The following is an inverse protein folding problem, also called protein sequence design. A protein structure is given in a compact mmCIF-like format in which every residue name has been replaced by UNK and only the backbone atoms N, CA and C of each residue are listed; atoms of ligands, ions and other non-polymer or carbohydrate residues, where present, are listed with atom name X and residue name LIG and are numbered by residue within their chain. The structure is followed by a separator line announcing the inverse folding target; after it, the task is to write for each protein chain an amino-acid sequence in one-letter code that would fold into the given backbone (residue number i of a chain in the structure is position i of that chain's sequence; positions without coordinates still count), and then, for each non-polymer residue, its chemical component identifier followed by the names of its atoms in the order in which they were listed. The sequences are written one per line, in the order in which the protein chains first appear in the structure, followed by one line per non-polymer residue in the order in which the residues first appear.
data_IF_965298936588
#
_entry.id   IF_965298936588
#
_cell.length_a   1.000
_cell.length_b   1.000
_cell.length_c   1.000
_cell.angle_alpha   90.00
_cell.angle_beta   90.00
_cell.angle_gamma   90.00
#
_symmetry.space_group_name_H-M   'P 1'
#
loop_
_entity.id
_entity.type
_entity.pdbx_description
1 polymer ?
#
# COMPACT_ATOMS: atom_id res chain seq x y z
N UNK A 1 3.24 58.83 52.29
CA UNK A 1 4.09 58.34 51.71
C UNK A 1 3.51 56.87 51.12
N UNK A 2 2.76 56.59 50.03
CA UNK A 2 2.80 55.16 49.68
C UNK A 2 3.39 54.07 49.38
N UNK A 3 3.50 53.45 50.36
CA UNK A 3 4.34 51.94 49.75
C UNK A 3 3.16 51.14 48.42
N UNK A 4 4.45 51.11 47.19
CA UNK A 4 3.90 50.18 46.40
C UNK A 4 4.38 49.34 46.29
N UNK A 5 2.79 48.17 46.20
CA UNK A 5 2.96 46.51 46.43
C UNK A 5 3.36 45.98 44.94
N UNK A 6 4.69 45.28 44.93
CA UNK A 6 4.81 44.39 43.33
C UNK A 6 4.33 42.88 43.40
N UNK A 7 3.41 42.40 42.58
CA UNK A 7 2.45 41.53 42.23
C UNK A 7 3.32 41.29 40.93
N UNK A 8 4.17 39.79 41.61
CA UNK A 8 4.92 39.50 40.49
C UNK A 8 3.74 38.17 39.69
N UNK A 9 3.11 38.20 38.94
CA UNK A 9 2.16 37.22 38.18
C UNK A 9 3.48 36.58 37.26
N UNK A 10 3.56 35.08 37.75
CA UNK A 10 4.33 34.10 37.20
C UNK A 10 3.14 33.21 36.13
N UNK A 11 3.54 33.39 34.92
CA UNK A 11 2.49 32.78 33.65
C UNK A 11 2.88 31.46 33.79
N UNK A 12 2.21 30.21 34.24
CA UNK A 12 2.20 29.10 34.14
C UNK A 12 1.56 28.77 32.59
N UNK A 13 2.88 28.09 31.64
CA UNK A 13 2.63 28.09 30.54
C UNK A 13 2.76 26.20 30.46
N UNK A 14 1.10 25.86 30.66
CA UNK A 14 0.69 24.95 30.19
C UNK A 14 1.33 24.23 28.99
N UNK A 15 2.28 23.37 29.24
CA UNK A 15 2.85 22.29 27.64
C UNK A 15 1.75 21.48 27.85
N UNK A 16 0.80 21.52 26.85
CA UNK A 16 -0.04 20.35 26.12
C UNK A 16 0.51 19.59 25.72
N UNK A 17 1.18 18.56 26.48
CA UNK A 17 1.67 17.47 26.01
C UNK A 17 0.37 16.61 25.11
N UNK A 18 0.32 16.73 23.94
CA UNK A 18 -0.76 15.69 22.93
C UNK A 18 -0.24 14.29 23.41
N UNK A 19 -0.46 13.47 24.41
CA UNK A 19 0.09 12.10 24.50
C UNK A 19 -0.87 11.59 22.94
N UNK A 20 0.14 11.03 22.32
CA UNK A 20 -0.41 10.51 21.16
C UNK A 20 -1.04 9.37 21.29
N UNK A 21 -2.16 8.39 21.11
CA UNK A 21 -2.81 7.66 21.42
C UNK A 21 -1.86 6.28 20.54
N UNK A 22 -1.18 5.40 21.31
CA UNK A 22 -0.81 4.08 20.59
C UNK A 22 -1.55 4.02 20.08
N UNK A 23 -0.77 3.41 18.06
CA UNK A 23 -1.89 3.15 17.14
C UNK A 23 -1.51 1.01 17.08
N UNK A 24 -1.52 0.55 17.00
CA UNK A 24 -1.19 -1.05 16.18
C UNK A 24 -2.00 -1.29 15.15
N UNK A 25 -1.14 -2.16 14.40
CA UNK A 25 -1.35 -2.76 12.99
C UNK A 25 -2.46 -3.67 13.11
N UNK A 26 -3.66 -3.02 12.52
CA UNK A 26 -4.45 -4.67 12.79
C UNK A 26 -4.23 -5.46 11.71
N UNK A 27 -4.37 -6.82 11.71
CA UNK A 27 -4.58 -7.78 11.02
C UNK A 27 -6.05 -8.46 10.56
N UNK A 28 -6.52 -8.99 9.58
CA UNK A 28 -7.41 -9.33 8.85
C UNK A 28 -7.83 -9.59 7.82
N UNK A 29 -8.66 -10.37 7.22
CA UNK A 29 -9.23 -11.28 6.38
C UNK A 29 -10.15 -10.01 5.72
N UNK A 30 -10.29 -10.11 4.41
CA UNK A 30 -11.13 -9.45 3.42
C UNK A 30 -11.91 -9.71 2.42
N UNK A 31 -13.44 -9.95 2.54
CA UNK A 31 -13.99 -11.03 1.55
C UNK A 31 -14.00 -10.34 0.51
N UNK A 32 -14.41 -9.12 0.27
CA UNK A 32 -14.35 -7.89 -0.81
C UNK A 32 -13.48 -8.18 -1.88
N UNK A 33 -11.72 -8.40 -1.29
CA UNK A 33 -11.11 -8.49 -1.45
C UNK A 33 -10.60 -10.00 -2.28
N UNK A 34 -10.89 -10.67 -1.69
CA UNK A 34 -11.02 -12.12 -1.73
C UNK A 34 -12.21 -12.86 -2.54
N UNK A 35 -13.02 -12.04 -2.93
CA UNK A 35 -13.84 -12.58 -3.88
C UNK A 35 -13.22 -12.02 -4.83
N UNK A 36 -12.58 -10.92 -5.22
CA UNK A 36 -11.83 -10.09 -6.42
C UNK A 36 -11.37 -11.12 -6.81
N UNK A 37 -10.36 -11.45 -5.64
CA UNK A 37 -9.09 -12.62 -6.11
C UNK A 37 -9.57 -13.87 -6.80
N UNK A 38 -10.61 -14.38 -6.22
CA UNK A 38 -11.23 -15.51 -6.77
C UNK A 38 -11.30 -15.74 -7.85
N UNK A 39 -12.01 -14.16 -8.36
CA UNK A 39 -12.93 -13.84 -9.90
C UNK A 39 -11.56 -14.03 -10.60
N UNK A 40 -10.12 -13.12 -9.96
CA UNK A 40 -9.36 -12.80 -11.20
C UNK A 40 -7.93 -14.25 -11.30
N UNK A 41 -8.41 -14.75 -10.28
CA UNK A 41 -8.46 -16.49 -10.29
C UNK A 41 -8.66 -16.77 -12.02
N UNK A 42 -9.82 -17.29 -12.05
CA UNK A 42 -10.56 -17.52 -13.16
C UNK A 42 -10.69 -16.81 -14.24
N UNK A 43 -10.62 -15.69 -14.14
CA UNK A 43 -10.88 -14.53 -15.33
C UNK A 43 -9.58 -14.91 -16.77
N UNK A 44 -10.15 -15.29 -17.46
CA UNK A 44 -9.26 -15.35 -18.68
C UNK A 44 -8.12 -14.26 -18.96
N UNK A 45 -8.54 -13.03 -18.80
CA UNK A 45 -7.36 -11.95 -18.49
C UNK A 45 -6.80 -11.85 -17.41
N UNK A 46 -7.35 -12.27 -16.62
CA UNK A 46 -6.46 -12.44 -14.85
C UNK A 46 -5.61 -13.28 -14.80
N UNK A 47 -5.29 -14.32 -13.87
CA UNK A 47 -4.60 -15.14 -13.52
C UNK A 47 -4.54 -16.45 -13.98
N UNK A 48 -5.77 -17.06 -14.65
CA UNK A 48 -5.85 -18.33 -15.50
C UNK A 48 -5.11 -18.57 -16.17
N UNK A 49 -4.22 -17.62 -17.25
CA UNK A 49 -3.04 -18.01 -17.68
C UNK A 49 -1.43 -17.81 -17.37
N UNK A 50 -2.05 -17.37 -15.96
CA UNK A 50 -0.69 -17.47 -15.22
C UNK A 50 0.16 -18.78 -15.09
N UNK A 51 1.38 -19.14 -15.17
CA UNK A 51 1.90 -20.41 -14.57
C UNK A 51 0.99 -20.71 -13.32
N UNK A 52 0.76 -21.74 -13.50
CA UNK A 52 -0.14 -21.98 -12.52
C UNK A 52 1.04 -22.81 -11.42
N UNK A 53 0.48 -22.01 -10.11
CA UNK A 53 1.70 -22.34 -8.76
C UNK A 53 0.81 -23.38 -8.10
N UNK A 54 1.05 -24.93 -8.02
CA UNK A 54 0.43 -25.58 -7.69
C UNK A 54 0.79 -25.54 -6.06
N UNK A 55 1.72 -25.27 -5.82
CA UNK A 55 2.01 -24.81 -4.07
C UNK A 55 1.86 -23.55 -3.14
N UNK A 56 0.41 -23.18 -3.86
CA UNK A 56 -0.57 -22.34 -2.94
C UNK A 56 -1.86 -22.97 -2.87
N UNK A 57 -2.12 -23.35 -1.64
CA UNK A 57 -3.44 -24.37 -1.42
C UNK A 57 -4.38 -23.75 -1.83
N UNK A 58 -4.98 -22.29 -0.80
CA UNK A 58 -6.11 -22.28 -1.00
C UNK A 58 -6.21 -21.12 -2.17
N UNK A 59 -5.72 -21.15 -3.12
CA UNK A 59 -5.49 -20.49 -4.63
C UNK A 59 -6.04 -21.68 -5.18
N UNK A 60 -5.08 -22.74 -5.01
CA UNK A 60 -5.75 -23.63 -5.81
C UNK A 60 -7.51 -24.30 -5.44
N UNK A 61 -7.64 -24.18 -4.12
CA UNK A 61 -8.50 -24.72 -3.58
C UNK A 61 -9.77 -23.45 -4.16
N UNK A 62 -9.54 -22.52 -4.15
CA UNK A 62 -10.31 -21.42 -4.84
C UNK A 62 -10.84 -21.79 -7.07
N UNK A 63 -9.65 -22.14 -7.38
CA UNK A 63 -9.57 -22.11 -8.65
C UNK A 63 -10.37 -23.63 -9.07
N UNK A 64 -10.28 -24.84 -7.98
CA UNK A 64 -11.06 -25.98 -8.30
C UNK A 64 -12.33 -26.03 -8.04
N UNK A 65 -12.81 -24.67 -6.97
CA UNK A 65 -14.38 -24.62 -6.69
C UNK A 65 -14.84 -23.89 -7.33
N UNK A 66 -14.37 -22.71 -7.96
CA UNK A 66 -14.96 -21.33 -8.93
C UNK A 66 -14.68 -21.50 -10.64
N UNK A 67 -13.72 -22.64 -11.04
CA UNK A 67 -13.45 -22.31 -12.32
C UNK A 67 -14.93 -22.50 -13.73
N UNK A 68 -15.77 -23.61 -12.58
CA UNK A 68 -16.93 -23.56 -13.70
C UNK A 68 -18.05 -22.09 -13.72
N UNK A 69 -17.62 -21.30 -13.20
CA UNK A 69 -17.69 -20.06 -13.36
C UNK A 69 -17.57 -19.62 -14.15
N UNK A 70 -16.51 -19.67 -14.95
CA UNK A 70 -16.06 -18.71 -15.95
C UNK A 70 -16.62 -17.86 -17.05
N UNK A 71 -17.91 -18.33 -17.06
CA UNK A 71 -18.94 -17.86 -17.98
C UNK A 71 -19.78 -16.83 -17.45
N UNK A 72 -19.32 -16.84 -16.02
CA UNK A 72 -20.22 -16.12 -15.19
C UNK A 72 -19.89 -14.35 -15.68
N UNK A 73 -21.45 -13.14 -15.57
CA UNK A 73 -21.17 -12.23 -16.23
C UNK A 73 -19.80 -11.14 -15.56
N UNK A 74 -19.42 -11.63 -14.11
CA UNK A 74 -18.90 -10.37 -13.71
C UNK A 74 -17.77 -11.23 -13.91
N UNK A 75 -17.27 -12.67 -14.47
CA UNK A 75 -15.77 -12.45 -14.62
C UNK A 75 -15.49 -11.95 -16.45
N UNK A 76 -16.26 -12.10 -17.25
CA UNK A 76 -16.20 -11.48 -18.66
C UNK A 76 -16.28 -9.90 -18.24
N UNK A 77 -16.86 -9.06 -17.63
CA UNK A 77 -16.64 -8.05 -17.07
C UNK A 77 -15.34 -7.58 -16.66
N UNK A 78 -14.33 -8.44 -15.51
CA UNK A 78 -13.23 -8.31 -15.20
C UNK A 78 -13.02 -8.07 -16.57
N UNK A 79 -12.85 -9.14 -17.36
CA UNK A 79 -11.82 -9.51 -18.13
C UNK A 79 -12.58 -8.38 -19.26
N UNK A 80 -13.12 -7.38 -19.50
CA UNK A 80 -12.97 -5.98 -20.52
C UNK A 80 -12.79 -5.34 -19.62
N UNK A 81 -13.01 -4.89 -18.33
CA UNK A 81 -11.85 -3.67 -17.63
C UNK A 81 -10.54 -3.64 -17.35
N UNK A 82 -10.07 -5.10 -17.36
CA UNK A 82 -8.16 -5.52 -18.19
C UNK A 82 -8.17 -4.73 -19.03
N UNK A 83 -8.99 -5.25 -20.16
CA UNK A 83 -8.70 -4.53 -21.71
C UNK A 83 -8.88 -3.35 -21.70
N UNK A 84 -9.53 -2.31 -20.40
CA UNK A 84 -9.25 -0.84 -20.25
C UNK A 84 -7.92 -0.24 -19.53
N UNK A 85 -7.35 -1.22 -18.99
CA UNK A 85 -5.87 -0.87 -17.96
C UNK A 85 -6.66 -0.88 -16.51
N UNK A 86 -7.69 -1.01 -16.31
CA UNK A 86 -8.34 -1.60 -14.65
C UNK A 86 -8.05 -2.20 -14.53
N UNK A 87 -6.83 -2.67 -14.10
CA UNK A 87 -6.50 -4.33 -13.87
C UNK A 87 -6.62 -4.15 -12.09
N UNK A 88 -6.11 -5.01 -11.70
CA UNK A 88 -6.27 -6.00 -9.85
C UNK A 88 -5.54 -4.58 -9.07
N UNK A 89 -4.90 -3.84 -8.98
CA UNK A 89 -4.42 -2.67 -8.13
C UNK A 89 -5.42 -2.26 -8.15
N UNK A 90 -6.14 -1.43 -9.36
CA UNK A 90 -7.78 -0.26 -9.55
C UNK A 90 -9.03 -1.06 -8.61
N UNK A 91 -9.22 -2.16 -9.17
CA UNK A 91 -10.58 -3.27 -8.38
C UNK A 91 -9.93 -3.58 -7.11
N UNK A 92 -8.94 -3.63 -6.27
CA UNK A 92 -8.68 -4.02 -5.11
C UNK A 92 -8.91 -2.32 -4.48
N UNK A 93 -8.87 -1.22 -5.21
CA UNK A 93 -8.72 -0.04 -4.33
C UNK A 93 -10.57 0.13 -4.38
N UNK A 94 -11.53 -0.41 -5.80
CA UNK A 94 -12.49 -0.37 -5.69
C UNK A 94 -13.42 -0.80 -4.49
N UNK A 95 -13.07 -2.64 -3.99
CA UNK A 95 -13.29 -3.40 -2.98
C UNK A 95 -12.99 -2.67 -1.56
N UNK A 96 -11.72 -2.07 -1.40
CA UNK A 96 -11.40 -1.59 0.05
C UNK A 96 -12.26 -0.24 0.09
N UNK A 97 -12.87 0.50 -0.80
CA UNK A 97 -13.53 1.70 -0.41
C UNK A 97 -15.19 1.09 -0.87
N UNK A 98 -15.38 0.27 -0.77
CA UNK A 98 -16.94 -0.59 -0.83
C UNK A 98 -17.40 -1.02 0.38
N UNK A 99 -18.61 -0.80 0.62
CA UNK A 99 -19.32 -1.65 2.23
C UNK A 99 -19.25 -3.22 2.12
N UNK A 100 -19.48 -4.41 2.53
CA UNK A 100 -19.41 -5.51 2.34
C UNK A 100 -19.93 -6.30 1.10
N UNK A 101 -19.79 -7.44 0.70
CA UNK A 101 -20.53 -7.86 -0.41
C UNK A 101 -21.58 -8.89 0.40
N UNK A 102 -22.21 -9.27 -0.01
CA UNK A 102 -23.20 -9.53 -1.68
C UNK A 102 -24.29 -7.88 -1.36
N UNK A 103 -23.65 -7.13 -0.80
CA UNK A 103 -24.56 -5.97 -0.88
C UNK A 103 -23.70 -4.31 -0.90
N UNK A 104 -22.69 -4.64 -1.42
CA UNK A 104 -21.61 -4.02 -1.61
C UNK A 104 -22.22 -2.62 -2.44
N UNK A 105 -21.69 -1.54 -1.87
CA UNK A 105 -21.87 -0.04 -2.22
C UNK A 105 -20.54 0.76 -2.17
N UNK A 106 -20.38 1.40 -3.28
CA UNK A 106 -19.14 2.38 -3.17
C UNK A 106 -19.38 3.13 -1.60
N UNK A 107 -18.63 3.63 -0.94
CA UNK A 107 -18.66 4.33 0.52
C UNK A 107 -17.71 5.81 0.27
N UNK A 108 -16.48 5.53 -0.38
CA UNK A 108 -15.27 6.50 -0.77
C UNK A 108 -15.24 6.83 -2.38
N UNK A 109 -14.86 7.97 -2.34
CA UNK A 109 -14.29 8.34 -3.93
C UNK A 109 -12.92 7.56 -4.24
N UNK A 110 -13.05 6.92 -5.63
CA UNK A 110 -11.39 6.47 -5.83
C UNK A 110 -10.45 7.72 -6.27
N UNK A 111 -9.50 7.26 -6.62
CA UNK A 111 -7.83 8.09 -6.45
C UNK A 111 -8.41 8.86 -8.01
N UNK A 112 -8.05 9.85 -8.45
CA UNK A 112 -8.00 10.26 -9.96
C UNK A 112 -7.60 9.24 -10.89
N UNK A 113 -6.38 9.02 -10.21
CA UNK A 113 -5.14 8.57 -11.07
C UNK A 113 -5.95 6.70 -11.18
N UNK A 114 -6.92 6.50 -10.36
CA UNK A 114 -7.58 5.01 -10.28
C UNK A 114 -8.97 5.14 -11.09
N UNK A 115 -9.72 6.50 -11.11
CA UNK A 115 -10.75 6.84 -12.06
C UNK A 115 -10.23 6.83 -13.51
N UNK A 116 -9.43 7.83 -14.03
CA UNK A 116 -9.40 7.70 -15.20
C UNK A 116 -8.76 6.50 -15.98
N UNK A 117 -8.59 5.27 -15.46
CA UNK A 117 -8.05 4.30 -16.23
C UNK A 117 -9.89 4.07 -16.68
N UNK A 118 -10.69 4.31 -16.09
CA UNK A 118 -12.09 3.59 -16.98
C UNK A 118 -12.18 4.94 -17.42
N UNK A 119 -12.42 6.06 -17.78
CA UNK A 119 -12.94 6.95 -18.51
C UNK A 119 -12.48 8.47 -18.20
N UNK A 120 -12.15 9.49 -19.21
CA UNK A 120 -12.07 10.74 -18.64
C UNK A 120 -13.35 11.23 -18.18
N UNK A 121 -14.33 10.86 -18.93
CA UNK A 121 -15.66 11.44 -18.18
C UNK A 121 -15.96 10.75 -16.12
N UNK A 122 -15.93 11.27 -15.79
CA UNK A 122 -16.68 10.96 -14.15
C UNK A 122 -17.83 10.27 -14.28
N UNK A 123 -18.58 10.42 -14.47
CA UNK A 123 -19.65 9.91 -15.24
C UNK A 123 -19.82 8.56 -15.07
N UNK A 124 -19.00 8.19 -16.33
CA UNK A 124 -19.18 7.11 -17.26
C UNK A 124 -18.29 6.24 -16.57
N UNK A 125 -17.28 6.56 -15.71
CA UNK A 125 -16.10 5.96 -14.69
C UNK A 125 -17.20 5.54 -13.71
N UNK A 126 -18.04 6.36 -12.93
CA UNK A 126 -18.65 6.46 -11.67
C UNK A 126 -19.67 5.18 -11.92
N UNK A 127 -20.11 5.04 -13.22
CA UNK A 127 -21.72 3.89 -13.64
C UNK A 127 -20.63 2.58 -13.91
N UNK A 128 -19.27 1.97 -14.58
CA UNK A 128 -18.15 1.62 -14.67
C UNK A 128 -18.12 1.27 -13.14
N UNK A 129 -17.99 1.71 -12.36
CA UNK A 129 -17.36 1.25 -10.61
C UNK A 129 -18.80 0.64 -10.29
N UNK A 130 -19.97 1.08 -10.60
CA UNK A 130 -21.27 0.65 -9.75
C UNK A 130 -21.82 -0.57 -10.22
N UNK A 131 -21.48 -0.69 -11.63
CA UNK A 131 -21.71 -2.13 -12.51
C UNK A 131 -20.64 -3.43 -12.19
N UNK A 132 -19.63 -2.60 -11.82
CA UNK A 132 -18.79 -3.44 -11.73
C UNK A 132 -19.10 -4.15 -9.81
N UNK A 133 -19.42 -3.36 -9.11
CA UNK A 133 -19.53 -3.66 -7.83
C UNK A 133 -20.75 -4.38 -8.05
N UNK A 134 -21.53 -4.36 -8.56
CA UNK A 134 -23.03 -4.87 -8.42
C UNK A 134 -22.80 -6.69 -9.42
N UNK A 135 -21.68 -6.68 -10.51
CA UNK A 135 -21.47 -7.73 -10.98
C UNK A 135 -20.83 -8.71 -9.49
N UNK A 136 -20.08 -7.80 -8.62
CA UNK A 136 -19.11 -9.06 -8.20
C UNK A 136 -20.42 -9.32 -6.89
N UNK A 137 -21.33 -8.41 -6.32
CA UNK A 137 -22.58 -8.74 -5.63
C UNK A 137 -23.06 -10.22 -6.02
N UNK A 138 -23.37 -10.01 -7.71
CA UNK A 138 -24.26 -11.25 -7.99
C UNK A 138 -23.20 -12.89 -8.12
N UNK A 139 -22.14 -12.41 -8.27
CA UNK A 139 -21.49 -13.54 -8.51
C UNK A 139 -21.15 -14.09 -6.81
N UNK A 140 -21.36 -13.24 -6.06
CA UNK A 140 -21.17 -13.52 -4.54
C UNK A 140 -22.16 -14.64 -4.34
N UNK A 141 -23.65 -14.10 -4.96
CA UNK A 141 -24.38 -15.25 -4.17
C UNK A 141 -24.93 -16.31 -5.22
N UNK A 142 -24.28 -15.92 -6.28
CA UNK A 142 -24.77 -17.12 -7.39
C UNK A 142 -23.57 -18.59 -7.11
N UNK A 143 -22.89 -17.99 -6.64
CA UNK A 143 -21.34 -19.26 -6.23
C UNK A 143 -21.79 -19.31 -5.07
N UNK A 144 -22.22 -18.74 -4.34
CA UNK A 144 -22.17 -18.84 -2.76
C UNK A 144 -21.16 -19.08 -2.09
N UNK A 145 -20.42 -17.82 -2.07
CA UNK A 145 -18.95 -17.46 -1.82
C UNK A 145 -18.96 -17.28 -0.21
N UNK A 146 -19.95 -17.09 0.58
CA UNK A 146 -20.13 -17.12 2.04
C UNK A 146 -19.95 -18.40 2.82
N UNK A 147 -20.66 -19.27 1.48
CA UNK A 147 -20.33 -20.90 2.20
C UNK A 147 -18.87 -21.52 2.31
N UNK A 148 -18.32 -21.08 0.90
CA UNK A 148 -16.27 -21.20 1.01
C UNK A 148 -15.55 -20.45 2.30
N UNK A 149 -16.45 -19.17 2.43
CA UNK A 149 -15.71 -18.29 3.37
C UNK A 149 -15.71 -19.30 4.89
N UNK A 150 -16.93 -19.48 4.99
CA UNK A 150 -17.30 -20.17 6.50
C UNK A 150 -16.51 -21.58 6.71
N UNK A 151 -16.64 -22.22 5.51
CA UNK A 151 -15.74 -23.79 5.35
C UNK A 151 -14.37 -23.57 5.74
N UNK A 152 -13.98 -22.56 5.09
CA UNK A 152 -12.45 -21.90 4.89
C UNK A 152 -12.02 -20.95 6.30
N UNK A 153 -13.25 -20.54 7.02
CA UNK A 153 -12.67 -19.49 8.35
C UNK A 153 -11.30 -20.05 8.68
N UNK A 154 -11.29 -21.41 9.42
CA UNK A 154 -9.81 -21.86 9.95
C UNK A 154 -8.84 -21.51 9.47
N UNK A 155 -8.66 -21.76 8.14
CA UNK A 155 -7.70 -21.44 7.24
C UNK A 155 -7.26 -20.18 7.40
N UNK A 156 -8.35 -19.23 6.89
CA UNK A 156 -8.13 -17.69 7.10
C UNK A 156 -7.52 -17.28 8.55
N UNK A 157 -8.14 -17.61 9.18
CA UNK A 157 -7.73 -17.67 11.29
C UNK A 157 -6.44 -17.34 11.24
N UNK A 158 -5.86 -18.92 10.70
CA UNK A 158 -4.70 -19.29 10.44
C UNK A 158 -3.62 -18.13 9.48
N UNK A 159 -4.11 -18.22 8.72
CA UNK A 159 -3.34 -17.01 8.04
C UNK A 159 -3.21 -15.87 8.76
N UNK A 160 -4.19 -15.02 9.09
CA UNK A 160 -4.20 -13.78 9.95
C UNK A 160 -3.06 -14.35 11.38
N UNK A 161 -2.86 -15.44 11.76
CA UNK A 161 -2.25 -15.77 13.00
C UNK A 161 -0.80 -15.73 12.53
N UNK A 162 -0.41 -16.17 11.70
CA UNK A 162 0.95 -16.11 10.81
C UNK A 162 1.44 -14.87 10.85
N UNK A 163 0.51 -13.63 10.13
CA UNK A 163 0.67 -12.53 10.13
C UNK A 163 1.21 -11.49 10.96
N UNK A 164 0.17 -12.09 12.07
CA UNK A 164 -0.07 -11.35 13.50
C UNK A 164 1.31 -11.71 14.78
N UNK A 165 1.73 -12.94 14.14
CA UNK A 165 3.03 -12.92 15.01
C UNK A 165 4.02 -12.43 14.31
N UNK A 166 4.16 -11.85 13.22
CA UNK A 166 4.91 -11.08 12.33
C UNK A 166 5.31 -10.39 12.51
N UNK A 167 4.37 -9.31 13.17
CA UNK A 167 4.43 -7.91 13.11
C UNK A 167 5.67 -7.04 13.57
N UNK A 168 5.66 -5.80 12.87
CA UNK A 168 7.23 -5.07 13.88
C UNK A 168 6.93 -4.75 14.93
N UNK A 169 7.90 -4.24 15.96
CA UNK A 169 7.48 -4.71 16.98
C UNK A 169 7.18 -3.19 17.12
N UNK A 170 6.42 -3.06 18.72
CA UNK A 170 5.53 -2.01 19.27
C UNK A 170 5.49 -0.69 18.74
N UNK A 171 7.06 -0.26 18.90
CA UNK A 171 7.41 1.30 17.91
C UNK A 171 7.61 1.62 16.53
N UNK A 172 7.04 0.76 16.22
CA UNK A 172 6.96 0.66 14.69
C UNK A 172 6.33 1.89 14.44
N UNK A 173 5.00 1.98 14.10
CA UNK A 173 3.94 3.31 13.54
C UNK A 173 4.73 4.36 14.20
N UNK A 174 5.00 4.52 15.58
CA UNK A 174 5.38 5.73 15.64
C UNK A 174 6.36 6.21 15.40
N UNK A 175 7.56 5.49 14.96
CA UNK A 175 8.92 5.29 14.54
C UNK A 175 8.29 6.38 12.92
N UNK A 176 7.37 5.26 12.46
CA UNK A 176 6.95 6.03 10.78
C UNK A 176 6.06 7.26 11.14
N UNK A 177 5.57 7.55 11.82
CA UNK A 177 4.70 8.72 12.06
C UNK A 177 5.70 10.03 12.20
N UNK A 178 6.84 9.36 13.71
CA UNK A 178 7.89 10.56 14.09
C UNK A 178 8.19 11.19 13.15
N UNK A 179 9.41 10.28 12.25
CA UNK A 179 9.82 10.01 11.01
C UNK A 179 9.57 11.02 9.73
N UNK A 180 8.17 10.95 9.29
CA UNK A 180 7.86 11.81 8.18
C UNK A 180 6.87 13.03 9.02
N UNK A 181 6.18 12.86 10.51
CA UNK A 181 5.59 14.33 10.90
C UNK A 181 4.46 14.03 10.77
N UNK A 182 3.64 13.25 10.12
CA UNK A 182 2.75 12.67 9.64
C UNK A 182 1.70 11.88 10.72
N UNK A 183 0.54 11.61 10.75
CA UNK A 183 -0.59 10.94 11.32
C UNK A 183 -1.33 10.37 10.59
N UNK A 184 -1.50 9.20 10.57
CA UNK A 184 -3.00 8.45 9.94
C UNK A 184 -3.68 7.82 11.11
N UNK A 185 -4.56 7.92 10.79
CA UNK A 185 -5.64 7.29 11.55
C UNK A 185 -5.38 5.66 12.08
N UNK A 186 -5.49 4.81 10.84
CA UNK A 186 -5.20 3.19 11.44
C UNK A 186 -4.33 2.36 9.99
N UNK A 187 -3.71 1.52 10.93
CA UNK A 187 -2.92 0.96 9.96
C UNK A 187 -3.55 -0.54 9.83
N UNK A 188 -3.77 -1.21 8.72
CA UNK A 188 -4.08 -2.81 8.40
C UNK A 188 -3.20 -3.50 7.53
N UNK A 189 -3.13 -4.44 7.56
CA UNK A 189 -2.31 -5.40 7.09
C UNK A 189 -3.39 -6.84 6.54
N UNK A 190 -3.69 -7.15 5.33
CA UNK A 190 -4.50 -7.87 4.45
C UNK A 190 -4.13 -9.41 3.86
N UNK A 191 -3.72 -10.20 4.50
CA UNK A 191 -3.02 -11.07 3.78
C UNK A 191 -4.65 -11.69 3.26
N UNK A 192 -4.12 -12.18 1.79
CA UNK A 192 -5.18 -12.98 0.46
C UNK A 192 -4.31 -13.67 0.32
N UNK A 193 -4.69 -15.40 0.97
CA UNK A 193 -3.92 -16.57 0.62
C UNK A 193 -4.42 -17.00 -1.19
N UNK A 194 -5.57 -16.45 -1.40
CA UNK A 194 -5.43 -16.60 -3.03
C UNK A 194 -5.06 -15.61 -3.67
N UNK A 195 -4.27 -14.65 -3.82
CA UNK A 195 -3.86 -13.69 -4.26
C UNK A 195 -2.45 -14.47 -4.71
N UNK A 196 -1.57 -14.04 -6.23
CA UNK A 196 -0.15 -14.93 -6.51
C UNK A 196 0.32 -14.38 -5.59
N UNK A 197 1.34 -15.38 -5.25
CA UNK A 197 2.65 -15.03 -4.53
C UNK A 197 3.57 -13.47 -4.42
N UNK A 198 4.31 -12.86 -3.66
CA UNK A 198 4.86 -12.03 -3.47
C UNK A 198 3.75 -10.62 -4.35
N UNK A 199 2.70 -10.50 -4.47
CA UNK A 199 2.14 -9.49 -5.10
C UNK A 199 1.66 -8.92 -3.42
N UNK A 200 1.80 -7.34 -3.87
CA UNK A 200 1.02 -6.52 -2.58
C UNK A 200 0.53 -4.99 -3.13
N UNK A 201 -0.52 -4.10 -2.71
CA UNK A 201 -0.84 -3.51 -2.79
C UNK A 201 -1.33 -2.59 -1.74
N UNK A 202 -0.69 -1.36 -1.69
CA UNK A 202 -1.14 -0.35 -0.63
C UNK A 202 -1.98 0.40 -1.35
N UNK A 203 -2.79 0.72 0.16
CA UNK A 203 -4.47 1.47 -0.49
C UNK A 203 -4.63 2.40 0.95
N UNK A 204 -5.58 3.37 0.56
CA UNK A 204 -5.77 4.02 1.68
C UNK A 204 -6.89 5.13 1.18
N UNK A 205 -7.81 5.24 2.21
CA UNK A 205 -9.15 6.12 2.74
C UNK A 205 -9.01 7.71 2.98
N UNK A 206 -9.19 8.57 2.25
CA UNK A 206 -8.87 9.61 3.22
C UNK A 206 -9.94 9.87 4.03
N UNK A 207 -9.76 10.35 5.46
CA UNK A 207 -10.33 10.79 6.40
C UNK A 207 -9.90 11.86 7.54
N UNK A 208 -10.50 12.52 8.76
CA UNK A 208 -10.37 13.61 9.04
C UNK A 208 -8.89 13.38 9.26
N UNK A 209 -8.70 12.14 10.23
CA UNK A 209 -6.90 12.48 10.45
C UNK A 209 -6.68 11.53 9.76
N UNK A 210 -6.07 12.32 8.34
CA UNK A 210 -5.03 11.44 7.37
C UNK A 210 -5.73 10.61 6.77
N UNK A 211 -4.81 9.48 6.87
CA UNK A 211 -5.71 8.04 6.38
C UNK A 211 -5.88 6.83 7.07
N UNK A 212 -7.01 6.01 6.57
CA UNK A 212 -7.47 4.27 6.84
C UNK A 212 -6.35 4.27 6.08
N UNK A 213 -4.73 3.29 6.14
CA UNK A 213 -3.88 2.74 5.63
C UNK A 213 -4.52 1.33 5.48
N UNK A 214 -4.12 0.54 4.21
CA UNK A 214 -4.15 -0.57 4.33
C UNK A 214 -3.20 -1.40 3.12
N UNK A 215 -2.79 -2.44 3.93
CA UNK A 215 -2.08 -3.51 2.83
C UNK A 215 -2.40 -4.44 2.50
N UNK A 216 -2.52 -5.28 0.95
CA UNK A 216 -3.61 -6.06 0.53
C UNK A 216 -1.99 -6.78 0.06
N UNK A 217 -1.92 -8.10 0.50
CA UNK A 217 -1.09 -8.63 -0.14
C UNK A 217 -0.97 -10.62 -0.10
N UNK A 218 -0.41 -11.24 -1.03
CA UNK A 218 -0.30 -12.67 -1.29
C UNK A 218 0.71 -13.08 -0.29
N UNK A 219 0.63 -14.43 -0.61
CA UNK A 219 1.81 -15.35 0.31
C UNK A 219 3.18 -14.68 0.18
N UNK A 220 4.32 -14.71 1.26
CA UNK A 220 5.46 -14.21 0.60
C UNK A 220 6.64 -15.18 1.09
N UNK A 221 5.85 -16.75 0.86
CA UNK A 221 6.89 -18.12 0.51
C UNK A 221 5.60 -18.87 -0.47
N UNK A 222 6.16 -19.36 -0.96
CA UNK A 222 5.54 -20.78 -1.86
C UNK A 222 5.91 -22.09 -0.96
N UNK A 223 5.13 -22.81 -0.60
CA UNK A 223 5.33 -24.01 0.04
C UNK A 223 4.92 -25.24 -1.10
N UNK A 224 5.91 -26.10 -1.47
CA UNK A 224 6.04 -27.31 -1.80
C UNK A 224 5.52 -28.24 -1.58
N UNK A 225 3.87 -28.79 -0.98
CA UNK A 225 3.06 -29.51 -0.28
C UNK A 225 3.66 -29.38 1.23
N UNK A 226 2.07 -29.54 1.82
CA UNK A 226 2.07 -29.78 3.22
C UNK A 226 1.98 -28.50 4.35
N UNK A 227 0.48 -28.33 4.72
CA UNK A 227 0.57 -27.44 6.14
C UNK A 227 1.66 -27.20 7.36
N UNK A 228 2.76 -28.20 6.77
CA UNK A 228 4.27 -28.50 7.17
C UNK A 228 5.16 -27.06 7.60
N UNK A 229 4.63 -26.54 6.55
CA UNK A 229 5.34 -25.08 6.49
C UNK A 229 4.77 -23.61 6.60
N UNK A 230 3.85 -24.63 7.18
CA UNK A 230 2.45 -23.26 7.17
C UNK A 230 1.93 -22.54 6.17
N UNK A 231 1.33 -21.40 6.35
CA UNK A 231 -0.11 -20.65 5.44
C UNK A 231 1.09 -19.87 3.88
N UNK A 232 2.30 -19.84 3.90
CA UNK A 232 3.04 -18.94 3.22
C UNK A 232 3.20 -17.31 3.91
N UNK A 233 3.29 -17.20 5.09
CA UNK A 233 2.71 -15.55 5.41
C UNK A 233 3.49 -15.67 6.82
N UNK A 234 4.41 -17.32 6.86
CA UNK A 234 5.18 -17.19 8.83
C UNK A 234 6.39 -16.39 8.36
N UNK A 235 6.73 -14.93 7.67
CA UNK A 235 7.95 -14.78 7.20
C UNK A 235 7.90 -13.27 7.98
N UNK A 236 8.48 -12.92 9.36
CA UNK A 236 8.80 -11.59 9.89
C UNK A 236 9.14 -10.29 9.08
N UNK A 237 10.64 -10.52 8.31
CA UNK A 237 11.63 -10.20 8.01
C UNK A 237 10.42 -9.87 6.87
N UNK A 238 9.97 -10.16 5.54
CA UNK A 238 9.30 -9.63 4.60
C UNK A 238 8.53 -8.90 4.86
N UNK A 239 7.17 -9.42 5.85
CA UNK A 239 6.20 -8.68 6.54
C UNK A 239 6.60 -7.35 6.72
N UNK A 240 7.80 -6.98 7.49
CA UNK A 240 8.48 -5.71 7.81
C UNK A 240 9.23 -4.66 6.97
N UNK A 241 9.42 -5.51 5.62
CA UNK A 241 9.80 -4.85 4.58
C UNK A 241 8.55 -4.71 3.99
N UNK A 242 7.86 -5.58 3.30
CA UNK A 242 6.67 -5.10 3.05
C UNK A 242 5.33 -3.72 3.99
N UNK A 243 5.47 -3.99 4.73
CA UNK A 243 5.34 -2.98 5.96
C UNK A 243 5.47 -1.53 5.79
N UNK A 244 6.95 -1.52 5.63
CA UNK A 244 7.55 -0.04 5.62
C UNK A 244 6.69 0.15 4.65
N UNK A 245 7.44 -0.04 3.59
CA UNK A 245 6.78 0.00 2.33
C UNK A 245 5.81 0.46 1.66
N UNK A 246 4.56 -0.41 1.59
CA UNK A 246 3.39 -0.14 1.68
C UNK A 246 2.79 1.17 2.62
N UNK A 247 3.24 1.34 3.62
CA UNK A 247 2.90 2.21 4.21
C UNK A 247 3.31 3.70 4.43
N UNK A 248 4.30 3.33 3.54
CA UNK A 248 5.88 4.15 2.98
C UNK A 248 4.32 5.19 2.25
N UNK A 249 3.84 4.93 1.50
CA UNK A 249 2.98 4.75 0.07
C UNK A 249 2.30 6.22 0.71
N UNK A 250 1.46 5.61 2.04
CA UNK A 250 0.46 6.76 2.35
C UNK A 250 0.79 7.87 3.59
N UNK A 251 2.11 7.94 3.60
CA UNK A 251 3.15 9.25 3.72
C UNK A 251 3.76 10.04 2.45
N UNK A 252 3.94 9.74 1.26
CA UNK A 252 4.36 10.38 0.70
C UNK A 252 4.11 10.67 -1.01
N UNK A 253 2.61 9.65 -1.15
CA UNK A 253 2.00 9.73 -2.27
C UNK A 253 1.40 11.39 -2.12
N UNK A 254 0.61 11.47 -1.24
CA UNK A 254 -0.67 12.65 -1.24
C UNK A 254 0.15 13.67 -1.28
N UNK A 255 1.36 13.77 -1.16
CA UNK A 255 2.39 14.94 -0.84
C UNK A 255 3.15 15.15 -2.34
N UNK A 256 3.71 13.97 -2.45
CA UNK A 256 3.95 14.07 -4.24
C UNK A 256 3.21 14.32 -5.48
N UNK A 257 1.64 13.71 -5.01
CA UNK A 257 0.75 14.37 -6.08
C UNK A 257 -0.01 15.69 -6.14
N UNK A 258 0.51 16.85 -5.57
CA UNK A 258 0.46 18.07 -5.04
C UNK A 258 0.94 18.82 -5.96
N UNK A 259 -0.18 19.42 -6.62
CA UNK A 259 0.14 20.08 -8.00
C UNK A 259 1.83 20.72 -8.43
N UNK A 260 1.95 21.49 -6.93
CA UNK A 260 3.33 22.69 -7.05
C UNK A 260 4.88 21.04 -6.97
N UNK A 261 4.70 20.02 -6.30
CA UNK A 261 5.09 18.71 -6.51
C UNK A 261 5.42 17.82 -7.60
N UNK A 262 4.26 17.68 -8.33
CA UNK A 262 4.05 16.94 -10.05
C UNK A 262 4.71 18.07 -10.66
N UNK A 263 4.97 19.55 -10.59
CA UNK A 263 5.49 20.67 -12.01
C UNK A 263 6.98 20.58 -11.19
N UNK A 264 7.69 20.21 -10.77
CA UNK A 264 9.04 20.10 -10.12
C UNK A 264 9.30 18.51 -10.56
N UNK A 265 8.81 17.41 -10.21
CA UNK A 265 9.05 16.14 -10.47
C UNK A 265 8.90 16.18 -12.28
N UNK A 266 8.04 16.70 -12.84
CA UNK A 266 7.83 16.97 -14.58
C UNK A 266 8.90 17.39 -15.35
N UNK A 267 9.86 18.34 -14.31
CA UNK A 267 11.12 19.29 -14.78
C UNK A 267 12.52 18.44 -14.98
N UNK A 268 12.30 17.26 -14.49
CA UNK A 268 13.39 16.20 -14.63
C UNK A 268 13.25 14.77 -15.24
N UNK A 269 11.75 14.74 -15.94
CA UNK A 269 11.29 13.59 -16.59
C UNK A 269 12.26 13.59 -17.66
N UNK A 270 13.20 14.01 -18.21
CA UNK A 270 14.51 13.65 -18.32
C UNK A 270 15.29 11.99 -17.96
N UNK A 271 15.26 12.49 -16.75
CA UNK A 271 16.08 11.69 -16.10
C UNK A 271 15.50 10.21 -16.28
N UNK A 272 14.17 10.17 -16.64
CA UNK A 272 13.40 8.62 -16.69
C UNK A 272 14.58 7.64 -17.71
N UNK A 273 14.95 8.56 -19.04
CA UNK A 273 15.51 7.40 -20.05
C UNK A 273 16.45 6.67 -19.56
N UNK A 274 17.70 7.08 -19.19
CA UNK A 274 18.17 5.85 -18.63
C UNK A 274 18.13 4.90 -17.46
N UNK A 275 17.10 4.99 -16.66
CA UNK A 275 17.18 3.89 -15.82
C UNK A 275 15.56 3.00 -16.24
N UNK A 276 14.91 3.85 -17.39
CA UNK A 276 13.03 3.51 -18.10
C UNK A 276 13.51 2.09 -17.57
N UNK A 277 14.53 1.11 -18.67
CA UNK A 277 14.42 -0.01 -19.15
C UNK A 277 14.18 -1.00 -17.69
N UNK A 278 14.95 -1.22 -16.83
CA UNK A 278 15.05 -1.23 -15.85
C UNK A 278 13.92 -1.20 -14.71
N UNK A 279 13.35 0.13 -14.73
CA UNK A 279 11.99 0.90 -13.69
C UNK A 279 10.83 -0.12 -14.80
N UNK A 280 10.79 -0.34 -15.60
CA UNK A 280 9.89 -0.92 -16.62
C UNK A 280 9.83 -2.59 -15.71
N UNK A 281 10.72 -3.48 -15.89
CA UNK A 281 11.30 -4.67 -15.07
C UNK A 281 10.67 -4.75 -13.99
N UNK A 282 10.32 -3.43 -13.12
CA UNK A 282 9.90 -3.18 -11.90
C UNK A 282 8.34 -2.94 -12.16
N UNK A 283 7.70 -2.46 -12.91
CA UNK A 283 6.41 -2.31 -12.93
C UNK A 283 6.53 -0.64 -13.05
N UNK A 284 7.48 -0.24 -13.22
CA UNK A 284 7.40 1.53 -12.89
C UNK A 284 7.09 2.04 -14.60
N UNK A 285 6.33 2.53 -14.87
CA UNK A 285 6.50 2.45 -16.36
C UNK A 285 6.50 4.16 -16.83
N UNK A 286 6.15 4.83 -15.72
CA UNK A 286 6.57 6.56 -15.75
C UNK A 286 7.16 7.25 -14.54
N UNK A 287 7.62 8.47 -15.63
CA UNK A 287 8.86 9.05 -14.42
C UNK A 287 7.97 9.26 -13.07
N UNK A 288 6.54 10.08 -12.73
CA UNK A 288 6.22 10.32 -11.70
C UNK A 288 5.83 9.05 -10.68
N UNK A 289 5.66 7.83 -10.97
CA UNK A 289 5.90 6.77 -10.22
C UNK A 289 6.84 6.47 -9.82
N UNK A 290 8.00 6.55 -11.07
CA UNK A 290 9.40 6.06 -10.46
C UNK A 290 9.73 7.06 -9.85
N UNK A 291 9.66 8.12 -9.44
CA UNK A 291 9.98 9.02 -8.47
C UNK A 291 9.53 8.86 -6.91
N UNK A 292 8.18 8.68 -6.69
CA UNK A 292 7.57 8.25 -5.58
C UNK A 292 7.91 6.64 -5.29
N UNK A 293 8.41 6.34 -5.65
CA UNK A 293 9.26 4.69 -5.51
C UNK A 293 10.30 5.18 -4.95
N UNK A 294 11.26 6.14 -5.59
CA UNK A 294 12.78 6.25 -4.99
C UNK A 294 12.67 7.11 -3.40
N UNK A 295 11.45 7.29 -3.21
CA UNK A 295 11.03 8.29 -2.32
C UNK A 295 10.69 7.59 -1.09
N UNK A 296 9.95 6.60 -1.14
CA UNK A 296 9.39 5.37 -0.59
C UNK A 296 10.44 4.26 -0.11
N UNK A 297 11.36 4.11 -1.28
CA UNK A 297 12.66 3.35 -0.68
C UNK A 297 13.38 4.52 0.08
N UNK A 298 13.83 4.98 -0.11
CA UNK A 298 14.59 6.37 0.70
C UNK A 298 13.51 6.01 2.07
N UNK A 299 12.92 6.62 1.96
CA UNK A 299 11.74 5.95 3.01
C UNK A 299 12.09 4.86 4.05
N UNK A 300 12.57 3.58 3.53
CA UNK A 300 12.36 2.18 3.90
C UNK A 300 13.85 2.42 4.18
N UNK A 301 15.28 2.51 3.70
CA UNK A 301 16.51 2.59 4.66
C UNK A 301 16.39 4.20 5.75
N UNK A 302 15.45 5.01 5.53
CA UNK A 302 15.63 5.75 6.63
C UNK A 302 15.13 5.56 7.84
N UNK A 303 13.91 4.69 7.70
CA UNK A 303 13.06 4.20 8.81
C UNK A 303 13.60 2.68 9.87
N UNK A 304 14.54 1.88 8.85
CA UNK A 304 14.91 0.89 9.22
C UNK A 304 16.75 1.76 10.22
N UNK A 305 17.37 2.42 9.82
CA UNK A 305 18.28 3.20 10.84
C UNK A 305 17.55 3.80 12.34
N UNK A 306 16.19 4.55 12.15
CA UNK A 306 15.61 5.10 13.06
C UNK A 306 14.84 4.09 13.85
N UNK A 307 14.72 2.43 13.59
CA UNK A 307 14.50 1.81 14.23
C UNK A 307 15.72 0.53 14.80
N UNK A 308 16.71 1.25 14.82
CA UNK A 308 18.23 0.86 15.00
C UNK A 308 18.54 -0.38 14.19
N UNK A 309 18.22 -0.75 13.03
CA UNK A 309 18.67 -1.95 11.99
C UNK A 309 19.52 -1.80 10.77
N UNK A 310 20.18 -1.26 11.52
CA UNK A 310 21.43 -0.32 10.30
C UNK A 310 21.87 -1.90 9.25
N UNK A 311 22.13 -2.87 9.83
CA UNK A 311 22.61 -3.88 9.12
C UNK A 311 21.37 -4.81 7.85
N UNK A 312 19.85 -4.27 8.13
CA UNK A 312 19.05 -3.92 6.75
C UNK A 312 19.03 -3.19 6.55
N UNK A 313 19.01 -1.65 6.81
CA UNK A 313 19.27 -0.46 5.96
C UNK A 313 20.30 -0.67 4.91
N UNK A 314 21.26 -1.20 5.14
CA UNK A 314 22.51 -1.13 4.56
C UNK A 314 22.57 -2.44 3.27
N UNK A 315 21.76 -3.50 3.75
CA UNK A 315 21.22 -4.15 3.01
C UNK A 315 20.35 -3.78 1.60
N UNK A 316 19.36 -3.40 2.10
CA UNK A 316 18.40 -2.82 1.07
C UNK A 316 19.06 -1.49 0.40
N UNK A 317 19.72 -0.50 0.82
CA UNK A 317 20.22 0.69 0.23
C UNK A 317 21.03 -0.60 -0.77
N UNK A 318 21.86 -1.02 -0.51
CA UNK A 318 22.53 -1.77 -1.92
C UNK A 318 21.60 -2.74 -2.68
N UNK A 319 20.93 -3.60 -2.37
CA UNK A 319 19.96 -3.94 -3.35
C UNK A 319 19.45 -2.89 -4.12
N UNK A 320 18.78 -1.71 -3.40
CA UNK A 320 18.38 -0.98 -4.52
C UNK A 320 19.00 -0.30 -5.37
N UNK A 321 20.31 0.04 -5.12
CA UNK A 321 21.31 0.79 -5.85
C UNK A 321 21.74 -0.52 -7.29
N UNK A 322 22.37 -1.33 -6.61
CA UNK A 322 23.14 -2.11 -7.28
C UNK A 322 22.61 -2.93 -8.18
N UNK A 323 21.38 -3.53 -7.54
CA UNK A 323 20.44 -4.82 -8.32
C UNK A 323 19.34 -4.37 -8.93
N UNK A 324 19.18 -3.53 -8.44
CA UNK A 324 17.29 -2.79 -9.06
C UNK A 324 17.31 -1.42 -9.72
N UNK A 325 18.70 -0.88 -9.76
CA UNK A 325 19.20 0.43 -10.59
C UNK A 325 18.07 1.60 -10.11
N UNK A 326 17.98 1.91 -8.14
CA UNK A 326 17.78 3.32 -8.24
C UNK A 326 18.73 4.18 -8.36
N UNK A 327 18.95 4.42 -9.47
CA UNK A 327 20.49 5.18 -9.31
C UNK A 327 20.47 6.49 -8.78
N UNK A 328 19.19 6.94 -8.38
CA UNK A 328 18.81 8.05 -7.80
C UNK A 328 18.99 8.66 -6.53
N UNK A 329 18.81 7.27 -5.86
CA UNK A 329 18.51 7.22 -4.55
C UNK A 329 20.05 7.92 -3.76
N UNK A 330 21.19 7.66 -3.76
CA UNK A 330 22.04 7.81 -3.03
C UNK A 330 21.95 9.67 -2.94
N UNK A 331 21.61 10.59 -4.42
CA UNK A 331 21.36 11.61 -4.12
C UNK A 331 20.52 12.21 -3.00
N UNK A 332 18.84 11.57 -3.47
CA UNK A 332 18.41 11.89 -1.91
C UNK A 332 18.29 11.60 -0.84
N UNK A 333 19.53 10.51 -0.61
CA UNK A 333 19.94 10.20 0.59
C UNK A 333 20.79 11.41 1.18
N UNK A 334 21.56 11.61 0.59
CA UNK A 334 22.23 12.85 0.78
C UNK A 334 21.15 14.22 1.24
N UNK A 335 20.53 14.49 0.83
CA UNK A 335 19.48 15.29 0.61
C UNK A 335 18.58 15.58 1.95
N UNK A 336 17.92 14.10 2.48
CA UNK A 336 17.43 14.05 3.43
C UNK A 336 18.37 14.23 4.59
N UNK A 337 19.31 14.08 4.63
CA UNK A 337 20.00 14.81 6.07
C UNK A 337 19.48 15.99 6.81
N UNK A 338 19.15 17.00 5.66
CA UNK A 338 18.93 18.16 5.85
C UNK A 338 17.94 18.31 6.73
N UNK A 339 16.50 17.29 6.16
CA UNK A 339 15.71 17.17 6.92
C UNK A 339 15.81 17.13 8.07
N UNK A 340 16.19 15.49 8.69
CA UNK A 340 16.76 14.80 9.74
C UNK A 340 17.66 15.94 11.26
N UNK A 341 18.19 16.71 10.46
CA UNK A 341 18.96 17.52 10.82
C UNK A 341 18.46 18.65 11.53
N UNK A 342 17.24 19.11 10.36
CA UNK A 342 16.49 20.85 10.83
C UNK A 342 15.06 20.71 11.29
N UNK A 343 14.62 19.14 11.93
CA UNK A 343 13.24 18.67 12.37
C UNK A 343 12.38 19.62 12.97
N UNK A 344 13.24 20.81 13.61
CA UNK A 344 12.33 22.29 13.85
C UNK A 344 12.05 23.54 12.94
N UNK A 345 12.37 23.35 11.87
CA UNK A 345 12.38 23.91 10.84
C UNK A 345 11.58 23.19 10.00
N UNK A 346 11.98 21.70 9.41
CA UNK A 346 10.90 20.67 8.58
C UNK A 346 10.12 19.75 9.73
N UNK A 347 9.10 20.68 10.09
CA UNK A 347 8.34 19.66 11.12
C UNK A 347 7.52 18.59 10.24
N UNK A 348 7.44 18.10 9.08
CA UNK A 348 7.06 17.17 8.30
C UNK A 348 7.57 17.15 6.87
N UNK A 349 7.49 15.77 6.69
CA UNK A 349 8.34 15.61 5.03
C UNK A 349 7.69 16.17 3.85
N UNK A 350 6.17 17.24 4.06
CA UNK A 350 5.63 17.70 3.21
C UNK A 350 6.22 19.26 3.28
N UNK A 351 6.67 19.81 4.41
CA UNK A 351 7.95 21.16 4.51
C UNK A 351 8.76 21.23 3.24
N UNK A 352 9.40 19.18 3.41
CA UNK A 352 10.80 19.37 2.93
C UNK A 352 11.07 18.73 1.73
N UNK A 353 10.11 18.10 1.01
CA UNK A 353 9.50 17.25 -0.51
C UNK A 353 10.15 18.01 -1.32
N UNK A 354 9.81 19.62 -1.53
CA UNK A 354 10.15 20.39 -2.57
C UNK A 354 11.63 20.24 -2.90
N UNK A 355 12.52 20.27 -1.77
CA UNK A 355 13.74 20.10 -1.22
C UNK A 355 14.44 19.19 -2.01
N UNK A 356 13.98 17.77 -1.70
CA UNK A 356 13.92 16.85 -1.98
C UNK A 356 14.29 16.38 -3.38
N UNK A 357 12.96 16.66 -3.84
CA UNK A 357 12.74 16.57 -5.05
C UNK A 357 13.83 17.59 -6.40
N UNK A 358 13.99 18.73 -5.45
CA UNK A 358 15.18 19.78 -6.30
C UNK A 358 16.25 19.55 -6.59
N UNK A 359 16.82 18.35 -5.40
CA UNK A 359 18.40 17.70 -5.74
C UNK A 359 17.82 16.52 -7.06
N UNK A 360 17.46 16.49 -7.93
CA UNK A 360 17.79 16.13 -8.74
C UNK A 360 18.26 16.83 -9.92
N UNK A 361 18.06 18.10 -9.80
CA UNK A 361 18.91 19.00 -10.66
C UNK A 361 20.72 18.84 -10.59
N UNK A 362 21.38 18.32 -9.15
CA UNK A 362 22.24 17.52 -9.17
C UNK A 362 22.82 16.03 -9.70
N UNK A 363 22.06 15.62 -10.02
CA UNK A 363 22.29 14.49 -11.31
C UNK A 363 22.66 15.18 -12.42
N UNK A 364 24.07 14.93 -12.63
CA UNK A 364 25.19 15.18 -14.18
C UNK A 364 25.06 13.99 -14.93
#
# INVERSE_FOLDING_TARGET
MKKLFLISVIAIVFSCSNKRTKKNIIVKSDHNVMTLSICFEIANKGFWNFPFDDYQPMKKLARDNFKQFQDHEAIHFIDSLVDKGFWLDAMVEVMLKSSPLPNAELQYNLEESTSIRLSDDKNEAQLLVNKFIASLNNFYVDTKMADFFNENKSYLDSVNLEVSNNLPGENFIQAMEDYYGKENDSYTLIPIPTLYHTMGFGKRVKVDLGYKVTNVFGPLTVTKDSLEFGFGFNNSKEINELTVHEFGHSFINPTAELPNNVEIIDRYQDLFEPIKNDMKKQGYVNWRTCVAEHIVRLGEIRISYVLGDSVRANRIRNDYVENRNFKYLPILEKRIDEYEKNRKKYKSIDDFLPRLLNSFKEVN
#
